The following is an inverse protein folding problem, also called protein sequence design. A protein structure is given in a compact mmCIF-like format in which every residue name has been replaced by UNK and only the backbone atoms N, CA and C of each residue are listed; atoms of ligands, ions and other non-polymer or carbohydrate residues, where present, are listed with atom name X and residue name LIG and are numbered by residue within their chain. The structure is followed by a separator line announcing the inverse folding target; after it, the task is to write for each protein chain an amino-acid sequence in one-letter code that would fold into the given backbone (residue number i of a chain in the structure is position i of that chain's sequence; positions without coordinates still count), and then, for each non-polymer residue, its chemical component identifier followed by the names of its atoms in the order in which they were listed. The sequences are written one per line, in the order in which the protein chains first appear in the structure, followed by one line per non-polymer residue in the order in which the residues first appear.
data_IF_989359200291
#
_entry.id   IF_989359200291
#
_cell.length_a   1.000
_cell.length_b   1.000
_cell.length_c   1.000
_cell.angle_alpha   90.00
_cell.angle_beta   90.00
_cell.angle_gamma   90.00
#
_symmetry.space_group_name_H-M   'P 1'
#
loop_
_entity.id
_entity.type
_entity.pdbx_description
1 polymer ?
#
# COMPACT_ATOMS: atom_id res chain seq x y z
N UNK A 1 30.17 -23.00 27.33
CA UNK A 1 30.05 -22.70 25.36
C UNK A 1 31.86 -22.42 25.33
N UNK A 2 32.06 -22.81 24.49
CA UNK A 2 33.61 -22.88 24.31
C UNK A 2 33.72 -21.73 22.91
N UNK A 3 34.54 -20.71 23.19
CA UNK A 3 35.26 -20.03 21.87
C UNK A 3 35.04 -20.49 20.68
N UNK A 4 35.57 -21.71 20.20
CA UNK A 4 35.19 -22.01 18.86
C UNK A 4 34.29 -21.83 18.11
N UNK A 5 32.97 -22.37 19.19
CA UNK A 5 31.80 -22.77 19.00
C UNK A 5 30.74 -21.80 18.70
N UNK A 6 31.74 -20.75 19.29
CA UNK A 6 30.61 -19.13 18.84
C UNK A 6 30.95 -18.49 17.91
N UNK A 7 32.62 -18.41 17.60
CA UNK A 7 32.99 -18.55 16.17
C UNK A 7 32.33 -18.86 15.10
N UNK A 8 32.28 -20.23 15.32
CA UNK A 8 31.49 -21.22 14.16
C UNK A 8 30.31 -20.53 13.50
N UNK A 9 29.80 -20.42 14.91
CA UNK A 9 28.00 -20.22 14.67
C UNK A 9 27.95 -18.79 13.88
N UNK A 10 28.93 -17.87 14.47
CA UNK A 10 28.81 -16.47 13.79
C UNK A 10 29.54 -16.45 12.00
N UNK A 11 30.54 -16.83 11.82
CA UNK A 11 30.98 -17.61 10.26
C UNK A 11 29.55 -17.97 9.63
N UNK A 12 28.93 -19.27 10.30
CA UNK A 12 27.74 -19.22 9.61
C UNK A 12 27.16 -18.84 8.97
N UNK A 13 26.37 -18.35 10.15
CA UNK A 13 25.11 -17.05 9.83
C UNK A 13 25.57 -16.27 8.76
N UNK A 14 26.97 -15.55 9.04
CA UNK A 14 27.65 -14.69 7.71
C UNK A 14 27.60 -15.18 6.08
N UNK A 15 27.72 -16.31 6.07
CA UNK A 15 28.08 -17.16 5.17
C UNK A 15 26.19 -17.23 4.34
N UNK A 16 25.07 -17.70 5.42
CA UNK A 16 24.23 -17.48 5.36
C UNK A 16 23.71 -16.25 5.17
N UNK A 17 23.15 -15.06 5.36
CA UNK A 17 23.30 -13.52 5.05
C UNK A 17 23.80 -13.45 3.82
N UNK A 18 24.86 -13.70 3.52
CA UNK A 18 25.24 -13.48 1.81
C UNK A 18 24.67 -14.26 1.00
N UNK A 19 24.18 -15.40 1.30
CA UNK A 19 23.60 -16.33 0.31
C UNK A 19 22.29 -15.66 -0.15
N UNK A 20 21.39 -15.38 1.43
CA UNK A 20 20.56 -14.32 1.14
C UNK A 20 20.34 -13.46 0.41
N UNK A 21 21.34 -12.45 0.41
CA UNK A 21 21.53 -11.02 -0.50
C UNK A 21 21.62 -11.58 -1.75
N UNK A 22 22.59 -12.63 -1.77
CA UNK A 22 22.37 -13.13 -3.59
C UNK A 22 21.03 -13.91 -3.85
N UNK A 23 20.54 -14.18 -3.00
CA UNK A 23 19.22 -15.01 -3.69
C UNK A 23 18.46 -13.88 -4.09
N UNK A 24 18.25 -12.80 -2.90
CA UNK A 24 17.36 -11.34 -3.43
C UNK A 24 17.70 -10.54 -4.89
N UNK A 25 19.48 -10.33 -4.69
CA UNK A 25 19.81 -9.51 -5.74
C UNK A 25 19.76 -10.22 -7.24
N UNK A 26 19.75 -11.68 -7.11
CA UNK A 26 19.40 -12.64 -8.56
C UNK A 26 18.31 -12.24 -9.56
N UNK A 27 17.03 -11.37 -8.72
CA UNK A 27 15.90 -11.71 -8.90
C UNK A 27 14.82 -13.02 -9.49
N UNK A 28 15.92 -14.07 -9.09
CA UNK A 28 15.36 -14.99 -9.11
C UNK A 28 14.08 -15.67 -8.59
N UNK A 29 13.01 -16.31 -8.26
CA UNK A 29 12.57 -17.17 -7.38
C UNK A 29 13.08 -18.07 -6.24
N UNK A 30 13.01 -17.59 -4.84
CA UNK A 30 13.95 -18.20 -4.13
C UNK A 30 13.83 -19.78 -4.34
N UNK A 31 12.64 -20.20 -4.71
CA UNK A 31 12.95 -22.05 -5.51
C UNK A 31 14.00 -21.90 -6.60
N UNK A 32 13.73 -21.19 -7.10
CA UNK A 32 14.94 -21.72 -8.74
C UNK A 32 16.32 -21.07 -8.33
N UNK A 33 16.13 -19.90 -7.11
CA UNK A 33 17.83 -20.08 -7.05
C UNK A 33 18.21 -20.98 -5.83
N UNK A 34 17.22 -22.09 -4.85
CA UNK A 34 17.87 -23.02 -3.97
C UNK A 34 18.10 -24.05 -5.04
N UNK A 35 17.09 -24.29 -6.18
CA UNK A 35 17.49 -25.30 -7.29
C UNK A 35 18.72 -25.19 -7.76
N UNK A 36 19.20 -23.71 -8.17
CA UNK A 36 20.84 -23.75 -8.86
C UNK A 36 21.64 -23.25 -8.04
N UNK A 37 21.86 -23.31 -6.70
CA UNK A 37 22.63 -23.12 -5.80
C UNK A 37 23.07 -24.66 -5.01
N UNK A 38 22.23 -25.58 -5.50
CA UNK A 38 22.07 -26.77 -4.48
C UNK A 38 21.60 -26.64 -3.01
N UNK A 39 21.05 -26.01 -2.51
CA UNK A 39 20.18 -25.54 -1.50
C UNK A 39 18.83 -25.72 -1.14
N UNK A 40 18.76 -26.73 0.01
CA UNK A 40 17.25 -27.02 0.44
C UNK A 40 16.67 -26.15 0.54
N UNK A 41 15.20 -25.77 0.03
CA UNK A 41 14.54 -25.03 0.43
C UNK A 41 14.17 -24.83 1.94
N UNK A 42 13.89 -26.34 2.85
CA UNK A 42 13.52 -26.00 3.92
C UNK A 42 15.06 -25.01 4.66
N UNK A 43 16.59 -25.42 4.49
CA UNK A 43 17.30 -24.42 5.09
C UNK A 43 17.35 -23.45 4.80
N UNK A 44 17.17 -22.73 3.38
CA UNK A 44 16.99 -21.48 3.19
C UNK A 44 15.91 -21.31 4.26
N UNK A 45 14.56 -21.41 4.37
CA UNK A 45 13.78 -20.59 5.15
C UNK A 45 14.17 -20.60 7.01
N UNK A 46 14.95 -21.75 7.15
CA UNK A 46 15.28 -21.79 8.07
C UNK A 46 16.27 -20.70 8.80
N UNK A 47 17.32 -20.34 8.22
CA UNK A 47 17.79 -19.63 8.21
C UNK A 47 17.54 -18.32 8.11
N UNK A 48 16.94 -17.83 6.90
CA UNK A 48 16.23 -16.56 6.49
C UNK A 48 15.00 -16.20 7.96
N UNK A 49 14.27 -17.22 8.81
CA UNK A 49 13.89 -16.96 9.88
C UNK A 49 14.99 -16.65 11.16
N UNK A 50 15.62 -17.19 11.14
CA UNK A 50 16.60 -17.01 12.36
C UNK A 50 17.36 -15.85 11.84
N UNK A 51 18.24 -15.23 10.93
CA UNK A 51 18.36 -13.77 10.55
C UNK A 51 17.14 -12.71 10.84
N UNK A 52 16.05 -13.04 10.93
CA UNK A 52 15.16 -11.90 10.89
C UNK A 52 14.84 -11.86 12.58
N UNK A 53 14.43 -12.82 12.87
CA UNK A 53 14.10 -13.04 14.35
C UNK A 53 15.33 -12.02 15.32
N UNK A 54 17.01 -12.57 14.90
CA UNK A 54 17.35 -11.49 15.78
C UNK A 54 17.45 -10.02 15.28
N UNK A 55 17.26 -9.75 14.25
CA UNK A 55 16.80 -8.27 13.70
C UNK A 55 15.49 -7.65 14.47
N UNK A 56 14.99 -8.94 14.65
CA UNK A 56 13.32 -8.30 15.56
C UNK A 56 13.65 -8.02 17.11
N UNK A 57 15.21 -8.59 17.75
CA UNK A 57 15.53 -8.42 19.05
C UNK A 57 15.95 -7.44 19.01
N UNK A 58 16.91 -7.15 18.12
CA UNK A 58 17.63 -5.57 17.91
C UNK A 58 17.51 -4.35 17.51
N UNK A 59 16.02 -4.29 16.79
CA UNK A 59 15.33 -3.30 16.65
C UNK A 59 14.56 -3.42 17.55
N UNK A 60 14.48 -2.16 18.20
CA UNK A 60 13.28 -1.43 18.66
C UNK A 60 12.03 -1.34 18.18
N UNK A 61 11.86 -2.35 17.70
CA UNK A 61 10.03 -1.98 17.12
C UNK A 61 9.06 -2.17 18.31
N UNK A 62 8.68 -0.82 18.57
CA UNK A 62 7.72 -0.83 19.69
C UNK A 62 6.72 -1.01 18.55
N UNK A 63 6.56 -2.79 18.64
CA UNK A 63 5.26 -3.62 18.59
C UNK A 63 4.44 -2.90 19.75
N UNK A 64 3.95 -1.62 18.91
CA UNK A 64 2.59 -1.14 20.25
C UNK A 64 1.36 -2.28 20.43
N UNK A 65 1.82 -3.21 21.70
CA UNK A 65 0.83 -3.73 22.20
C UNK A 65 -0.11 -3.33 22.71
N UNK A 66 -0.72 -2.76 22.41
CA UNK A 66 -2.23 -1.76 21.90
C UNK A 66 -2.68 -3.41 21.14
N UNK A 67 -3.15 -4.58 21.98
CA UNK A 67 -4.48 -5.44 22.12
C UNK A 67 -5.28 -5.10 21.75
N UNK A 68 -5.70 -3.87 21.08
CA UNK A 68 -6.61 -3.57 20.43
C UNK A 68 -7.01 -4.22 19.69
N UNK A 69 -8.07 -5.13 19.24
CA UNK A 69 -8.28 -6.01 18.02
C UNK A 69 -8.54 -4.35 16.30
N UNK A 70 -7.78 -5.00 15.46
CA UNK A 70 -7.75 -4.15 14.78
C UNK A 70 -9.34 -4.18 14.14
N UNK A 71 -9.94 -3.89 14.60
CA UNK A 71 -11.48 -4.15 13.65
C UNK A 71 -11.38 -2.72 12.52
N UNK A 72 -11.41 -3.78 11.39
CA UNK A 72 -11.69 -3.24 9.92
C UNK A 72 -12.45 -2.07 9.99
N UNK A 73 -12.92 -0.72 10.20
CA UNK A 73 -13.52 -0.15 10.01
C UNK A 73 -13.74 0.15 8.62
N UNK A 74 -15.17 -0.30 8.45
CA UNK A 74 -15.65 0.01 7.24
C UNK A 74 -16.09 1.75 6.51
N UNK A 75 -14.80 1.56 5.46
CA UNK A 75 -14.72 2.54 5.05
C UNK A 75 -16.15 3.14 4.37
N UNK A 76 -16.72 4.03 5.57
CA UNK A 76 -18.41 4.33 5.21
C UNK A 76 -17.65 5.17 3.62
N UNK A 77 -17.86 5.11 2.49
CA UNK A 77 -17.95 5.45 0.72
C UNK A 77 -19.85 5.99 1.03
N UNK A 78 -19.25 7.59 1.36
CA UNK A 78 -20.85 7.92 1.22
C UNK A 78 -21.05 7.79 -0.46
N UNK A 79 -22.30 7.12 -1.14
CA UNK A 79 -22.59 7.12 -2.28
C UNK A 79 -22.91 8.51 -3.23
N UNK A 80 -22.51 8.75 -3.88
CA UNK A 80 -22.35 9.74 -4.29
C UNK A 80 -24.16 10.46 -4.10
N UNK A 81 -24.29 11.60 -3.67
CA UNK A 81 -25.85 11.65 -2.94
C UNK A 81 -26.43 11.99 -4.04
N UNK A 82 -27.24 10.23 -3.77
CA UNK A 82 -28.09 9.89 -4.95
C UNK A 82 -29.49 11.29 -4.55
N UNK A 83 -29.05 12.89 -5.44
CA UNK A 83 -30.15 13.40 -5.24
C UNK A 83 -29.59 15.02 -5.02
N UNK A 84 -28.42 15.05 -5.08
CA UNK A 84 -27.20 16.32 -5.45
C UNK A 84 -27.48 16.17 -6.82
N UNK A 85 -28.67 16.60 -7.61
CA UNK A 85 -29.36 17.31 -8.87
C UNK A 85 -29.16 18.46 -9.01
N UNK A 86 -27.57 19.08 -9.74
CA UNK A 86 -27.75 20.44 -10.02
C UNK A 86 -28.55 20.94 -10.61
N UNK A 87 -29.32 22.23 -9.98
CA UNK A 87 -30.47 22.83 -10.58
C UNK A 87 -30.77 23.40 -11.89
N UNK A 88 -28.51 23.55 -11.86
CA UNK A 88 -28.39 24.11 -13.19
C UNK A 88 -27.22 23.46 -13.18
N UNK A 89 -26.98 22.69 -14.83
CA UNK A 89 -25.46 22.06 -15.22
C UNK A 89 -25.17 22.90 -16.70
N UNK A 90 -23.91 24.01 -16.46
CA UNK A 90 -23.23 23.95 -17.94
C UNK A 90 -21.80 23.35 -18.29
N UNK A 91 -22.60 23.26 -19.91
CA UNK A 91 -21.56 22.59 -20.39
C UNK A 91 -20.64 23.33 -21.53
N UNK A 92 -19.67 23.56 -21.78
CA UNK A 92 -18.47 24.59 -22.87
C UNK A 92 -17.76 23.87 -23.56
N UNK A 93 -17.91 24.11 -25.09
CA UNK A 93 -17.37 25.24 -25.22
C UNK A 93 -18.11 26.31 -26.84
N UNK A 94 -19.42 26.32 -26.52
CA UNK A 94 -20.26 27.21 -26.95
C UNK A 94 -21.56 26.98 -26.31
N UNK A 95 -22.01 26.66 -25.66
CA UNK A 95 -22.86 26.42 -24.52
C UNK A 95 -23.88 25.58 -24.57
N UNK A 96 -24.37 24.93 -23.88
CA UNK A 96 -25.60 24.19 -23.98
C UNK A 96 -25.80 23.94 -22.37
N UNK A 97 -26.95 24.60 -21.57
CA UNK A 97 -27.81 24.37 -20.57
C UNK A 97 -28.71 23.95 -20.22
N UNK A 98 -28.47 22.91 -19.24
CA UNK A 98 -29.19 22.12 -18.33
C UNK A 98 -30.20 22.60 -17.42
N UNK A 99 -31.71 22.93 -17.46
CA UNK A 99 -32.23 23.05 -16.20
C UNK A 99 -33.44 22.00 -15.68
N UNK A 100 -32.89 21.77 -14.48
CA UNK A 100 -33.97 20.73 -13.71
C UNK A 100 -35.35 21.39 -13.24
N UNK A 101 -35.81 20.65 -13.71
CA UNK A 101 -38.12 20.92 -12.74
C UNK A 101 -37.67 21.46 -11.58
N UNK A 102 -37.68 22.16 -11.19
CA UNK A 102 -37.60 22.90 -10.05
C UNK A 102 -36.62 23.99 -9.51
N UNK A 103 -35.80 24.59 -10.29
CA UNK A 103 -35.41 25.72 -10.59
C UNK A 103 -36.08 26.58 -10.14
N UNK A 104 -35.80 27.83 -9.49
CA UNK A 104 -35.96 29.36 -8.99
C UNK A 104 -36.07 30.20 -10.47
N UNK A 105 -36.40 31.41 -9.88
CA UNK A 105 -36.63 32.22 -11.29
C UNK A 105 -35.34 32.91 -11.23
N UNK A 106 -34.76 33.53 -9.63
CA UNK A 106 -33.67 34.12 -9.75
C UNK A 106 -32.29 33.71 -9.61
N UNK A 107 -32.48 31.78 -9.74
CA UNK A 107 -30.88 31.16 -10.61
C UNK A 107 -31.24 31.42 -11.99
N UNK A 108 -32.16 30.48 -12.47
CA UNK A 108 -32.15 30.91 -13.95
C UNK A 108 -31.71 32.20 -14.32
N UNK A 109 -32.24 33.39 -14.03
CA UNK A 109 -32.04 34.92 -14.56
C UNK A 109 -30.28 35.33 -14.03
N UNK A 110 -29.80 34.62 -12.87
CA UNK A 110 -28.35 35.03 -12.68
C UNK A 110 -27.48 34.55 -13.78
N UNK A 111 -28.14 32.88 -13.58
CA UNK A 111 -26.91 32.12 -14.89
C UNK A 111 -26.88 32.55 -16.19
N UNK A 112 -28.09 33.00 -16.92
CA UNK A 112 -28.03 33.61 -17.61
C UNK A 112 -27.29 35.19 -18.16
N UNK A 113 -27.77 35.73 -17.04
CA UNK A 113 -26.52 37.36 -16.61
C UNK A 113 -25.27 36.84 -17.11
N UNK A 114 -24.67 35.53 -16.27
CA UNK A 114 -23.70 35.50 -16.37
C UNK A 114 -22.89 35.19 -17.34
N UNK A 115 -23.75 34.12 -18.36
CA UNK A 115 -23.21 33.07 -19.63
C UNK A 115 -23.08 34.75 -20.52
N UNK A 116 -24.09 35.98 -20.66
CA UNK A 116 -23.51 37.05 -21.26
C UNK A 116 -22.26 37.76 -21.31
N UNK A 117 -21.78 37.72 -20.20
CA UNK A 117 -20.76 38.04 -19.80
C UNK A 117 -19.32 37.57 -20.21
N UNK A 118 -19.56 36.18 -20.37
CA UNK A 118 -18.81 35.14 -20.62
C UNK A 118 -19.04 35.02 -22.43
N UNK A 119 -19.56 34.82 -22.94
CA UNK A 119 -19.37 35.49 -24.39
C UNK A 119 -20.17 36.78 -25.02
#
# INVERSE_FOLDING_TARGET
MDEVTLVKNHFRKEQWKQMVLDCQNSGLTVKQWCEQNHVTHHAYYYWLRKLRTELCDTLPVSVDESKKPVVFKKLEVQAPISGAQAAVIIHLSSATLEIQNGADQQTVEAVLLALKNIC
#
